data_IF_756608097775
#
_entry.id   IF_756608097775
#
_cell.length_a   1.000
_cell.length_b   1.000
_cell.length_c   1.000
_cell.angle_alpha   90.00
_cell.angle_beta   90.00
_cell.angle_gamma   90.00
#
_symmetry.space_group_name_H-M   'P 1'
#
loop_
_entity.id
_entity.type
_entity.pdbx_description
1 polymer ?
#
# COMPACT_ATOMS: atom_id res chain seq x y z
N UNK A 1 44.51 -19.96 -35.76
CA UNK A 1 46.04 -19.56 -35.34
C UNK A 1 45.68 -18.18 -34.91
N UNK A 2 44.73 -18.01 -33.53
CA UNK A 2 44.44 -16.49 -33.09
C UNK A 2 44.52 -16.28 -31.79
N UNK A 3 45.95 -15.33 -31.62
CA UNK A 3 46.51 -14.95 -30.26
C UNK A 3 45.20 -14.27 -29.08
N UNK A 4 45.22 -14.86 -28.28
CA UNK A 4 44.92 -14.61 -27.29
C UNK A 4 45.67 -13.57 -26.38
N UNK A 5 45.83 -12.56 -26.22
CA UNK A 5 46.55 -11.03 -24.94
C UNK A 5 45.55 -11.47 -23.98
N UNK A 6 46.39 -11.42 -22.53
CA UNK A 6 45.88 -11.35 -21.21
C UNK A 6 45.64 -9.87 -21.18
N UNK A 7 44.91 -9.15 -20.16
CA UNK A 7 45.04 -7.85 -19.38
C UNK A 7 45.01 -7.97 -18.24
N UNK A 8 46.04 -7.72 -17.54
CA UNK A 8 46.52 -8.10 -15.96
C UNK A 8 45.95 -7.27 -14.86
N UNK A 9 45.80 -7.77 -14.20
CA UNK A 9 45.46 -7.52 -13.12
C UNK A 9 45.95 -6.14 -12.71
N UNK A 10 45.34 -4.98 -12.21
CA UNK A 10 45.94 -4.26 -11.37
C UNK A 10 45.77 -3.99 -9.58
N UNK A 11 46.49 -3.99 -9.05
CA UNK A 11 46.88 -4.42 -7.77
C UNK A 11 45.87 -2.89 -6.59
N UNK A 12 45.82 -3.34 -5.36
CA UNK A 12 45.74 -2.94 -4.29
C UNK A 12 46.08 -1.33 -3.79
N UNK A 13 45.06 -0.79 -3.18
CA UNK A 13 45.29 0.27 -2.60
C UNK A 13 44.83 0.49 -1.76
N UNK A 14 46.06 0.76 -0.62
CA UNK A 14 45.54 0.27 1.34
C UNK A 14 45.06 1.55 1.65
N UNK A 15 43.77 1.57 2.34
CA UNK A 15 42.91 2.50 3.02
C UNK A 15 43.92 2.87 4.41
N UNK A 16 44.71 3.65 4.55
CA UNK A 16 45.48 3.75 5.67
C UNK A 16 44.22 4.75 6.54
N UNK A 17 43.89 4.13 7.81
CA UNK A 17 42.70 4.64 8.65
C UNK A 17 43.98 5.65 9.63
N UNK A 18 43.34 6.87 9.44
CA UNK A 18 44.22 7.62 10.87
C UNK A 18 43.48 7.38 12.00
N UNK A 19 43.56 7.36 13.52
CA UNK A 19 42.94 7.49 14.63
C UNK A 19 42.93 8.68 15.07
N UNK A 20 42.03 10.00 15.15
CA UNK A 20 41.86 10.91 16.27
C UNK A 20 41.42 10.78 17.43
N UNK A 21 42.02 10.88 18.27
CA UNK A 21 41.95 10.53 19.58
C UNK A 21 42.46 12.10 20.58
N UNK A 22 41.46 12.62 21.14
CA UNK A 22 41.54 13.62 22.02
C UNK A 22 40.22 14.04 22.72
N UNK A 23 39.97 14.78 23.36
CA UNK A 23 40.11 14.54 25.14
C UNK A 23 39.15 15.76 25.88
N UNK A 24 38.29 14.74 27.21
CA UNK A 24 38.22 16.06 28.37
C UNK A 24 36.91 17.14 27.97
N UNK A 25 36.08 17.11 28.81
CA UNK A 25 35.50 17.86 29.63
C UNK A 25 34.50 17.46 30.82
N UNK A 26 34.93 17.19 31.98
CA UNK A 26 34.24 17.37 33.04
C UNK A 26 33.57 18.28 33.74
N UNK A 27 32.42 18.17 34.67
CA UNK A 27 31.79 19.19 35.30
C UNK A 27 31.17 18.16 36.06
N UNK A 28 31.52 18.00 37.36
CA UNK A 28 30.61 17.59 38.34
C UNK A 28 29.83 18.47 39.34
N UNK A 29 28.61 18.77 39.85
CA UNK A 29 28.10 19.87 40.73
C UNK A 29 27.47 18.63 41.47
N UNK A 30 27.42 18.57 42.83
CA UNK A 30 26.76 17.87 44.24
C UNK A 30 26.31 18.54 45.06
N UNK A 31 25.39 17.99 45.97
CA UNK A 31 24.63 18.06 46.93
C UNK A 31 23.97 19.16 47.72
N UNK A 32 22.99 18.76 48.32
CA UNK A 32 22.38 19.78 49.40
C UNK A 32 20.90 19.31 49.54
N UNK A 33 21.02 18.77 50.63
CA UNK A 33 19.04 18.29 51.48
C UNK A 33 18.87 19.78 51.88
N UNK A 34 17.77 19.32 52.73
CA UNK A 34 16.40 18.37 53.13
C UNK A 34 15.48 18.31 53.25
N UNK A 35 14.68 17.24 53.89
CA UNK A 35 13.36 16.59 53.90
C UNK A 35 13.31 17.26 55.48
N UNK A 36 11.86 18.14 55.76
CA UNK A 36 11.40 17.57 56.84
C UNK A 36 9.81 17.65 57.03
N UNK A 37 9.25 17.05 57.77
CA UNK A 37 7.51 16.54 58.07
C UNK A 37 6.70 17.20 58.58
N UNK A 38 5.48 17.23 57.99
CA UNK A 38 4.35 17.03 58.84
C UNK A 38 3.79 18.77 59.32
N UNK A 39 2.65 19.23 59.19
CA UNK A 39 1.57 19.05 60.32
C UNK A 39 0.52 19.78 59.19
N UNK A 40 -0.99 18.46 60.06
CA UNK A 40 -2.20 18.70 59.96
C UNK A 40 -2.61 19.44 60.28
N UNK A 41 -4.22 19.93 59.31
CA UNK A 41 -5.16 20.04 60.26
C UNK A 41 -6.34 20.85 59.71
N UNK A 42 -7.50 20.51 59.20
CA UNK A 42 -8.86 21.67 58.66
C UNK A 42 -9.27 22.82 57.90
N UNK A 43 -9.19 22.31 56.98
CA UNK A 43 -11.27 22.82 56.75
C UNK A 43 -11.51 24.23 56.69
N UNK A 44 -12.77 24.34 55.82
CA UNK A 44 -13.51 23.85 54.14
C UNK A 44 -14.06 25.26 53.71
N UNK A 45 -13.47 25.89 52.69
CA UNK A 45 -14.28 26.91 51.63
C UNK A 45 -15.28 26.86 50.74
N UNK A 46 -16.21 26.55 50.66
CA UNK A 46 -17.08 26.97 49.60
C UNK A 46 -16.90 26.66 47.56
N UNK A 47 -17.33 25.85 47.15
CA UNK A 47 -18.07 25.58 46.08
C UNK A 47 -17.22 26.74 44.80
N UNK A 48 -16.87 25.62 43.61
CA UNK A 48 -16.39 25.75 42.36
C UNK A 48 -17.33 25.34 41.90
N UNK A 49 -18.26 26.07 40.98
CA UNK A 49 -19.37 24.86 40.49
C UNK A 49 -18.19 24.02 39.40
N UNK A 50 -18.89 22.91 39.51
CA UNK A 50 -18.60 21.77 38.44
C UNK A 50 -19.70 22.47 37.47
N UNK A 51 -19.62 23.16 36.44
CA UNK A 51 -19.74 23.44 35.30
C UNK A 51 -20.49 22.26 34.46
N UNK A 52 -21.31 21.12 34.65
CA UNK A 52 -21.61 19.98 33.75
C UNK A 52 -21.73 20.50 32.12
N UNK A 53 -20.85 19.95 32.02
CA UNK A 53 -20.83 19.78 30.24
C UNK A 53 -21.63 18.50 30.46
N UNK A 54 -22.82 18.41 29.69
CA UNK A 54 -23.29 17.56 29.40
C UNK A 54 -23.25 16.94 28.25
N UNK A 55 -22.05 16.17 27.74
CA UNK A 55 -21.53 15.67 26.43
C UNK A 55 -22.83 14.38 26.57
N UNK A 56 -23.29 14.32 25.99
CA UNK A 56 -24.13 13.22 25.45
C UNK A 56 -23.34 12.40 25.13
N UNK A 57 -22.99 11.12 25.44
CA UNK A 57 -22.94 9.78 25.17
C UNK A 57 -24.42 8.79 25.05
N UNK A 58 -25.04 7.98 24.30
CA UNK A 58 -24.83 7.69 23.16
C UNK A 58 -25.31 7.62 21.67
N UNK A 59 -23.97 8.20 20.96
CA UNK A 59 -24.50 8.21 19.22
C UNK A 59 -24.91 6.40 18.71
N UNK A 60 -26.07 5.73 18.88
CA UNK A 60 -26.07 4.59 18.39
C UNK A 60 -25.14 4.26 17.07
N UNK A 61 -24.49 3.47 16.61
CA UNK A 61 -24.40 2.74 16.28
C UNK A 61 -25.15 2.46 15.03
N UNK A 62 -25.38 3.50 13.95
CA UNK A 62 -26.08 3.03 12.84
C UNK A 62 -25.89 1.94 12.21
N UNK A 63 -26.26 0.58 12.56
CA UNK A 63 -25.89 -0.01 11.61
C UNK A 63 -27.41 0.08 11.23
N UNK A 64 -27.05 0.83 9.67
CA UNK A 64 -27.60 1.02 8.86
C UNK A 64 -28.41 -0.41 8.46
N UNK A 65 -29.35 -1.33 8.99
CA UNK A 65 -29.71 -2.51 8.17
C UNK A 65 -30.07 -1.49 7.11
N UNK A 66 -29.59 -2.05 5.95
CA UNK A 66 -29.78 -1.58 4.40
C UNK A 66 -31.41 -2.72 4.51
N UNK A 67 -32.16 -1.70 4.01
CA UNK A 67 -33.38 -2.66 3.61
C UNK A 67 -33.08 -3.76 2.61
N UNK A 68 -33.01 -5.21 3.65
CA UNK A 68 -32.50 -5.89 3.05
C UNK A 68 -33.36 -6.76 2.32
N UNK A 69 -34.61 -5.71 1.24
CA UNK A 69 -35.91 -6.14 0.52
C UNK A 69 -35.93 -4.97 -0.68
N UNK A 70 -35.33 -5.43 -2.09
CA UNK A 70 -35.65 -5.40 -3.38
C UNK A 70 -34.38 -5.18 -3.88
N UNK A 71 -33.97 -6.51 -5.05
CA UNK A 71 -34.57 -7.40 -5.72
C UNK A 71 -33.91 -8.38 -5.70
N UNK A 72 -34.64 -9.74 -5.49
CA UNK A 72 -33.90 -11.19 -5.54
C UNK A 72 -34.19 -11.23 -7.48
N UNK A 73 -33.04 -9.98 -8.05
CA UNK A 73 -32.37 -10.29 -9.15
C UNK A 73 -31.33 -10.92 -8.92
N UNK A 74 -31.39 -12.57 -8.62
CA UNK A 74 -30.04 -13.20 -8.39
C UNK A 74 -28.70 -12.90 -8.86
N UNK A 75 -27.84 -11.96 -7.70
CA UNK A 75 -27.02 -11.32 -8.06
C UNK A 75 -26.28 -12.37 -8.59
N UNK A 76 -26.07 -12.23 -10.05
CA UNK A 76 -25.28 -12.67 -11.19
C UNK A 76 -23.83 -12.62 -10.64
N UNK A 77 -22.81 -14.19 -10.87
CA UNK A 77 -21.33 -14.38 -10.76
C UNK A 77 -21.25 -13.27 -11.72
N UNK A 78 -20.20 -11.94 -12.11
CA UNK A 78 -19.77 -11.13 -12.82
C UNK A 78 -18.64 -10.69 -12.77
N UNK A 79 -17.82 -10.29 -13.41
CA UNK A 79 -16.42 -10.56 -14.06
C UNK A 79 -16.40 -8.65 -14.12
N UNK A 80 -15.58 -7.78 -14.33
CA UNK A 80 -15.75 -6.66 -15.14
C UNK A 80 -15.05 -6.62 -16.19
N UNK A 81 -15.35 -5.83 -17.31
CA UNK A 81 -14.89 -6.25 -18.63
C UNK A 81 -13.64 -5.01 -18.74
N UNK A 82 -12.86 -5.08 -18.54
CA UNK A 82 -11.62 -4.23 -18.89
C UNK A 82 -10.77 -4.36 -20.45
N UNK A 83 -10.70 -3.41 -21.04
CA UNK A 83 -10.20 -3.12 -22.45
C UNK A 83 -9.33 -1.99 -22.01
N UNK A 84 -8.33 -2.52 -23.22
CA UNK A 84 -6.73 -1.40 -23.51
C UNK A 84 -7.70 -0.25 -23.98
N UNK A 85 -6.94 0.69 -22.89
CA UNK A 85 -7.02 1.91 -23.09
C UNK A 85 -6.30 3.26 -23.05
N UNK A 86 -5.77 3.84 -24.10
CA UNK A 86 -5.49 5.44 -23.51
C UNK A 86 -5.86 6.37 -22.83
N UNK A 87 -7.19 6.20 -22.09
CA UNK A 87 -7.71 7.17 -21.18
C UNK A 87 -7.59 6.63 -19.91
N UNK A 88 -7.90 7.12 -18.56
CA UNK A 88 -8.07 6.55 -17.54
C UNK A 88 -9.22 5.82 -17.50
N UNK A 89 -9.48 4.38 -16.78
CA UNK A 89 -10.43 3.81 -16.44
C UNK A 89 -11.08 4.63 -15.07
N UNK A 90 -12.10 5.26 -15.26
CA UNK A 90 -12.76 6.01 -14.16
C UNK A 90 -14.39 4.66 -14.11
N UNK A 91 -14.42 3.81 -15.37
CA UNK A 91 -15.88 3.20 -14.63
C UNK A 91 -15.36 1.54 -14.90
N UNK A 92 -15.77 0.97 -14.06
CA UNK A 92 -15.94 -0.73 -14.40
C UNK A 92 -17.69 -1.04 -14.47
N UNK A 93 -17.73 -2.15 -15.80
CA UNK A 93 -19.36 -2.31 -16.12
C UNK A 93 -19.00 -4.14 -15.71
N UNK A 94 -19.77 -4.82 -14.84
CA UNK A 94 -19.63 -5.91 -14.31
C UNK A 94 -20.81 -7.26 -15.39
N UNK A 95 -20.49 -7.54 -15.95
CA UNK A 95 -21.78 -7.69 -16.92
C UNK A 95 -21.61 -9.55 -16.48
N UNK A 96 -22.72 -10.19 -16.09
CA UNK A 96 -24.11 -10.05 -16.86
C UNK A 96 -24.92 -9.60 -15.57
N UNK A 97 -24.50 -8.98 -14.62
CA UNK A 97 -24.66 -8.12 -13.81
C UNK A 97 -25.01 -6.73 -13.86
N UNK A 98 -26.05 -6.09 -13.35
CA UNK A 98 -26.04 -4.31 -13.56
C UNK A 98 -24.99 -3.63 -12.32
N UNK A 99 -24.31 -4.65 -11.55
CA UNK A 99 -23.08 -3.77 -10.98
C UNK A 99 -22.51 -3.56 -11.28
N UNK A 100 -21.93 -2.04 -11.21
CA UNK A 100 -20.99 -1.12 -11.72
C UNK A 100 -20.01 -0.81 -10.86
N UNK A 101 -19.15 0.21 -10.87
CA UNK A 101 -18.17 0.71 -9.79
C UNK A 101 -17.38 2.21 -10.75
N UNK A 102 -17.46 3.11 -9.93
CA UNK A 102 -16.44 4.15 -9.70
C UNK A 102 -15.20 3.90 -9.37
N UNK A 103 -14.05 4.03 -10.09
CA UNK A 103 -12.67 4.14 -9.97
C UNK A 103 -12.31 5.46 -9.92
N UNK A 104 -11.32 5.48 -8.72
CA UNK A 104 -10.49 7.00 -8.49
C UNK A 104 -9.03 6.84 -8.41
N UNK A 105 -8.28 7.68 -8.78
CA UNK A 105 -6.89 7.62 -8.05
C UNK A 105 -6.65 8.87 -7.52
N UNK A 106 -6.00 8.36 -6.42
CA UNK A 106 -5.51 9.17 -5.35
C UNK A 106 -4.05 9.56 -4.95
N UNK A 107 -3.17 10.53 -4.69
CA UNK A 107 -1.96 10.50 -4.18
C UNK A 107 -1.85 11.73 -3.09
N UNK A 108 -0.51 11.37 -2.16
CA UNK A 108 -0.30 12.39 -1.26
C UNK A 108 0.63 13.23 -1.75
N UNK A 109 1.28 12.21 -3.11
CA UNK A 109 2.82 13.20 -3.19
C UNK A 109 3.10 13.74 -4.26
N UNK A 110 1.79 13.23 -5.47
CA UNK A 110 1.63 13.86 -6.53
C UNK A 110 0.48 14.81 -6.43
N UNK A 111 0.70 16.30 -6.71
CA UNK A 111 -0.78 16.96 -6.84
C UNK A 111 -1.81 16.50 -7.71
N UNK A 112 -2.81 17.21 -7.38
CA UNK A 112 -4.30 16.64 -8.02
C UNK A 112 -4.01 17.00 -9.25
N UNK A 113 -4.72 15.93 -10.13
CA UNK A 113 -4.12 16.09 -12.19
C UNK A 113 -3.11 15.99 -12.54
N UNK A 114 -1.75 15.58 -11.30
CA UNK A 114 -0.35 15.55 -11.66
C UNK A 114 -0.22 14.07 -11.80
N UNK A 115 -1.12 13.31 -11.54
CA UNK A 115 -0.66 11.82 -11.46
C UNK A 115 -0.07 11.46 -13.06
N UNK A 116 1.14 10.19 -12.87
CA UNK A 116 1.43 10.22 -14.38
C UNK A 116 0.45 9.42 -14.98
N UNK A 117 0.94 9.99 -16.37
CA UNK A 117 -0.23 9.83 -17.70
C UNK A 117 -0.70 8.72 -17.62
N UNK A 118 0.23 7.27 -17.27
CA UNK A 118 -0.20 6.18 -18.08
C UNK A 118 -0.94 5.79 -16.22
N UNK A 119 -1.08 6.21 -15.33
CA UNK A 119 -1.54 5.67 -14.09
C UNK A 119 -3.06 5.78 -14.66
N UNK A 120 -3.32 4.30 -14.26
CA UNK A 120 -5.05 4.54 -14.62
C UNK A 120 -5.56 3.82 -15.95
N UNK A 121 -4.64 3.76 -17.33
CA UNK A 121 -5.06 3.17 -18.42
C UNK A 121 -4.84 1.94 -17.89
N UNK A 122 -5.60 1.07 -19.00
CA UNK A 122 -5.89 -0.04 -19.19
C UNK A 122 -4.42 -1.11 -20.54
N UNK A 123 -3.85 -1.85 -20.16
CA UNK A 123 -2.94 -2.51 -21.00
C UNK A 123 -3.18 -3.82 -21.13
N UNK A 124 -2.35 -4.67 -21.92
CA UNK A 124 -2.75 -6.39 -22.01
C UNK A 124 -1.65 -6.82 -20.99
N UNK A 125 -1.69 -7.60 -20.06
CA UNK A 125 -0.71 -8.37 -19.58
C UNK A 125 -0.48 -9.56 -19.91
N UNK A 126 1.30 -9.75 -20.77
CA UNK A 126 1.58 -10.95 -20.95
C UNK A 126 2.04 -11.89 -19.89
N UNK A 127 0.95 -12.75 -19.21
CA UNK A 127 0.74 -13.59 -18.22
C UNK A 127 0.13 -14.96 -19.12
N UNK A 128 0.25 -15.80 -18.44
CA UNK A 128 -0.88 -17.56 -19.14
C UNK A 128 -1.67 -17.70 -17.93
N UNK A 129 -3.07 -17.66 -18.48
CA UNK A 129 -3.85 -17.02 -19.61
C UNK A 129 -3.48 -15.41 -19.28
N UNK A 130 -3.36 -14.60 -20.72
CA UNK A 130 -3.74 -13.14 -20.85
C UNK A 130 -4.72 -12.34 -20.37
N UNK A 131 -4.40 -11.42 -19.76
CA UNK A 131 -5.73 -10.66 -19.39
C UNK A 131 -4.95 -9.18 -19.33
N UNK A 132 -5.97 -8.47 -19.18
CA UNK A 132 -6.17 -6.39 -19.08
C UNK A 132 -6.22 -6.45 -17.75
N UNK A 133 -5.06 -5.20 -17.51
CA UNK A 133 -4.88 -4.50 -16.11
C UNK A 133 -5.47 -3.02 -16.44
N UNK A 134 -5.73 -2.28 -15.14
CA UNK A 134 -5.75 -1.09 -15.02
C UNK A 134 -4.05 -0.87 -14.13
N UNK A 135 -2.84 -0.26 -14.85
CA UNK A 135 -1.81 0.31 -14.02
C UNK A 135 -1.91 1.46 -13.15
N UNK A 136 -0.98 1.14 -12.32
CA UNK A 136 -0.72 1.87 -11.13
C UNK A 136 0.96 2.39 -11.52
N UNK A 137 1.30 3.53 -12.27
CA UNK A 137 2.38 4.13 -12.08
C UNK A 137 3.00 5.01 -11.51
N UNK A 138 4.34 4.62 -11.14
CA UNK A 138 4.97 5.61 -10.02
C UNK A 138 6.80 6.17 -11.12
N UNK A 139 6.76 7.30 -11.05
CA UNK A 139 7.87 7.96 -11.72
C UNK A 139 8.87 8.70 -10.16
N UNK A 140 8.36 9.09 -9.13
CA UNK A 140 9.20 9.66 -8.10
C UNK A 140 8.90 8.29 -7.11
N UNK A 141 10.58 7.97 -6.32
CA UNK A 141 10.82 7.21 -5.25
C UNK A 141 9.95 7.33 -4.31
N UNK A 142 9.51 6.76 -3.47
CA UNK A 142 8.54 7.18 -1.68
C UNK A 142 6.87 7.48 -2.63
N UNK A 143 6.69 7.90 -3.85
CA UNK A 143 5.51 7.82 -3.74
C UNK A 143 4.25 7.44 -3.78
N UNK A 144 3.52 7.61 -3.05
CA UNK A 144 1.94 6.70 -3.06
C UNK A 144 1.33 6.87 -3.79
N UNK A 145 0.42 5.77 -3.90
CA UNK A 145 -0.50 6.17 -5.21
C UNK A 145 -1.16 5.07 -4.66
N UNK A 146 -2.93 5.66 -4.14
CA UNK A 146 -3.96 4.98 -4.07
C UNK A 146 -5.40 4.66 -5.41
N UNK A 147 -5.51 3.39 -5.35
CA UNK A 147 -6.78 3.06 -6.28
C UNK A 147 -7.72 3.03 -5.35
N UNK A 148 -9.20 3.12 -5.53
CA UNK A 148 -10.62 3.13 -5.06
C UNK A 148 -11.14 2.61 -5.99
N UNK A 149 -12.07 1.81 -5.72
CA UNK A 149 -12.89 1.19 -6.62
C UNK A 149 -14.59 1.09 -5.32
N UNK A 150 -15.34 2.13 -6.03
CA UNK A 150 -16.65 2.16 -5.10
C UNK A 150 -17.93 1.12 -5.86
N UNK A 151 -18.27 0.42 -6.02
CA UNK A 151 -19.80 -0.40 -5.70
C UNK A 151 -20.35 1.03 -6.19
N UNK A 152 -21.60 0.44 -7.01
CA UNK A 152 -23.15 0.95 -6.98
C UNK A 152 -24.16 -0.02 -6.15
N UNK A 153 -23.50 -0.65 -5.61
CA UNK A 153 -23.97 -1.58 -4.49
C UNK A 153 -23.07 -2.79 -3.69
N UNK A 154 -23.25 -3.10 -2.48
CA UNK A 154 -22.70 -4.41 -2.05
C UNK A 154 -22.77 -5.37 -2.74
N UNK A 155 -21.40 -5.84 -2.90
CA UNK A 155 -21.49 -7.00 -3.61
C UNK A 155 -20.53 -8.74 -2.34
N UNK A 156 -20.71 -9.43 -2.67
CA UNK A 156 -20.26 -10.50 -1.52
C UNK A 156 -19.31 -11.54 -2.79
N UNK A 157 -18.17 -11.94 -2.40
CA UNK A 157 -17.44 -12.83 -2.93
C UNK A 157 -16.45 -12.14 -4.08
N UNK A 158 -16.26 -10.38 -3.63
CA UNK A 158 -15.56 -9.52 -4.57
C UNK A 158 -14.13 -10.33 -4.11
N UNK A 159 -13.30 -10.14 -5.37
CA UNK A 159 -12.44 -10.55 -5.95
C UNK A 159 -11.80 -9.84 -6.78
N UNK A 160 -9.80 -10.06 -6.80
CA UNK A 160 -9.10 -9.10 -7.39
C UNK A 160 -8.08 -9.79 -7.82
N UNK A 161 -7.09 -9.53 -8.75
CA UNK A 161 -5.44 -9.65 -9.02
C UNK A 161 -4.66 -8.84 -9.20
N UNK A 162 -3.86 -8.89 -8.29
CA UNK A 162 -2.65 -7.30 -8.39
C UNK A 162 -1.51 -8.49 -8.58
N UNK A 163 -0.90 -8.03 -9.81
CA UNK A 163 0.85 -8.22 -10.85
C UNK A 163 1.66 -7.45 -10.77
N UNK A 164 2.41 -7.48 -11.33
CA UNK A 164 3.43 -7.12 -11.25
C UNK A 164 4.61 -6.17 -10.45
N UNK A 165 4.21 -7.03 -9.47
CA UNK A 165 4.90 -6.71 -7.83
C UNK A 165 6.35 -7.11 -8.09
N UNK A 166 7.36 -6.38 -8.30
CA UNK A 166 8.91 -6.71 -8.49
C UNK A 166 9.74 -6.10 -7.37
N UNK A 167 10.87 -6.33 -7.70
CA UNK A 167 11.92 -5.43 -7.00
C UNK A 167 13.46 -5.43 -8.10
N UNK A 168 13.41 -4.55 -8.02
CA UNK A 168 15.28 -3.80 -8.78
C UNK A 168 16.43 -4.22 -7.97
N UNK A 169 17.36 -5.30 -7.67
CA UNK A 169 18.35 -5.20 -7.31
C UNK A 169 19.34 -4.02 -8.04
N UNK A 170 20.34 -3.47 -7.31
CA UNK A 170 21.36 -3.00 -7.84
C UNK A 170 22.75 -3.55 -7.59
N UNK A 171 23.84 -3.31 -8.49
CA UNK A 171 25.22 -3.55 -8.04
C UNK A 171 25.88 -4.71 -6.80
N UNK A 172 26.84 -4.32 -6.48
CA UNK A 172 26.87 -5.27 -5.08
C UNK A 172 26.04 -4.77 -4.04
N UNK A 173 24.77 -6.00 -3.81
CA UNK A 173 24.29 -6.48 -3.30
C UNK A 173 22.75 -5.66 -2.25
N UNK A 174 22.53 -4.58 -3.00
CA UNK A 174 21.58 -3.50 -2.39
C UNK A 174 19.82 -3.45 -3.17
N UNK A 175 18.57 -4.34 -2.75
CA UNK A 175 17.54 -2.97 -2.97
C UNK A 175 17.33 -1.88 -3.59
N UNK A 176 17.57 -1.52 -4.78
CA UNK A 176 17.37 -0.41 -5.41
C UNK A 176 15.98 0.36 -5.38
N UNK A 177 15.05 -0.37 -5.81
CA UNK A 177 13.79 -0.34 -5.83
C UNK A 177 12.88 -1.44 -5.21
N UNK A 178 11.54 -1.31 -4.46
CA UNK A 178 10.89 -2.63 -4.60
C UNK A 178 9.43 -1.95 -4.49
N UNK A 179 8.40 -2.65 -4.97
CA UNK A 179 7.29 -2.05 -5.08
C UNK A 179 6.43 -2.81 -4.10
N UNK A 180 5.61 -1.92 -3.44
CA UNK A 180 5.04 -1.99 -1.79
C UNK A 180 3.85 -1.77 -1.86
N UNK A 181 2.35 -3.14 -2.05
CA UNK A 181 1.33 -2.64 -2.04
C UNK A 181 0.66 -3.54 -0.83
N UNK A 182 -0.65 -2.28 -0.64
CA UNK A 182 -1.03 -2.45 0.73
C UNK A 182 -3.14 -2.75 0.12
N UNK A 183 -3.65 -3.28 0.67
CA UNK A 183 -5.33 -3.68 0.53
C UNK A 183 -5.61 -3.11 1.94
N UNK A 184 -5.92 -1.56 1.42
CA UNK A 184 -6.53 -0.87 2.72
C UNK A 184 -7.88 -1.59 3.88
N UNK A 185 -8.83 -2.05 2.30
CA UNK A 185 -10.28 -2.88 2.87
C UNK A 185 -9.62 -3.90 4.03
N UNK A 186 -10.23 -3.75 5.04
CA UNK A 186 -10.03 -4.96 5.80
C UNK A 186 -11.20 -6.22 5.19
N UNK A 187 -10.94 -7.50 6.29
CA UNK A 187 -11.72 -8.52 6.28
C UNK A 187 -11.21 -9.17 4.54
N UNK A 188 -10.26 -8.81 3.84
CA UNK A 188 -9.79 -9.78 2.71
C UNK A 188 -9.22 -11.16 2.87
N UNK A 189 -8.77 -12.16 2.45
CA UNK A 189 -7.79 -13.37 2.18
C UNK A 189 -7.09 -13.05 0.89
N UNK A 190 -6.47 -13.70 1.33
CA UNK A 190 -4.83 -14.23 0.17
C UNK A 190 -5.59 -15.83 -0.47
N UNK A 191 -6.26 -15.50 -1.97
CA UNK A 191 -6.67 -16.85 -2.13
C UNK A 191 -5.36 -17.88 -3.15
N UNK A 192 -4.45 -16.48 -3.56
CA UNK A 192 -3.53 -17.35 -4.18
C UNK A 192 -2.47 -16.23 -4.36
N UNK A 193 -0.78 -16.95 -4.33
CA UNK A 193 0.18 -16.25 -4.35
C UNK A 193 1.08 -16.84 -5.25
N UNK A 194 2.19 -16.59 -5.82
CA UNK A 194 3.06 -16.31 -6.32
C UNK A 194 4.09 -16.76 -5.63
N UNK A 195 5.16 -17.60 -5.87
CA UNK A 195 6.91 -17.71 -5.06
C UNK A 195 7.63 -16.88 -5.35
N UNK A 196 7.97 -15.99 -4.42
CA UNK A 196 8.69 -14.86 -4.38
C UNK A 196 8.27 -13.39 -3.98
N UNK A 197 6.69 -13.58 -3.37
CA UNK A 197 5.75 -12.57 -2.97
C UNK A 197 5.85 -13.04 -1.13
N UNK A 198 6.48 -11.41 -0.49
CA UNK A 198 5.92 -11.92 1.28
C UNK A 198 5.05 -11.01 1.40
N UNK A 199 4.78 -10.54 2.63
CA UNK A 199 3.76 -9.66 3.37
C UNK A 199 2.02 -10.08 3.46
N UNK A 200 1.53 -9.41 4.19
CA UNK A 200 0.53 -10.17 4.02
C UNK A 200 -0.70 -9.03 3.11
N UNK A 201 -0.16 -7.89 2.92
CA UNK A 201 -0.92 -7.03 2.11
C UNK A 201 -1.42 -5.87 3.26
N UNK A 202 -1.33 -6.33 4.84
CA UNK A 202 -2.02 -5.25 5.51
C UNK A 202 -0.69 -3.90 5.68
N UNK A 203 -1.70 -2.64 5.55
CA UNK A 203 -0.80 -1.56 6.27
C UNK A 203 0.69 -1.25 6.59
N UNK A 204 0.81 -2.65 7.64
CA UNK A 204 1.97 -2.71 8.23
C UNK A 204 2.51 -4.03 7.94
N UNK A 205 2.57 -4.71 6.86
CA UNK A 205 3.69 -5.63 6.35
C UNK A 205 2.74 -5.79 4.77
N UNK A 206 3.37 -5.03 3.79
CA UNK A 206 2.38 -4.99 2.51
C UNK A 206 3.33 -5.87 1.44
N UNK A 207 2.37 -6.77 0.47
CA UNK A 207 3.04 -7.28 -0.65
C UNK A 207 3.95 -6.31 -0.94
N UNK A 208 5.38 -7.41 -0.86
CA UNK A 208 6.58 -7.07 -1.64
C UNK A 208 7.13 -8.08 -2.28
N UNK A 209 8.40 -8.27 -3.28
CA UNK A 209 9.40 -9.72 -3.56
C UNK A 209 10.09 -9.53 -2.42
N UNK A 210 10.21 -10.85 -2.65
CA UNK A 210 11.01 -11.55 -1.75
C UNK A 210 12.61 -12.01 -2.06
N UNK A 211 12.22 -12.32 -3.47
CA UNK A 211 13.58 -12.83 -4.27
C UNK A 211 14.54 -11.94 -5.21
N UNK A 212 13.90 -10.63 -5.15
CA UNK A 212 14.74 -9.57 -5.48
C UNK A 212 14.76 -9.61 -7.32
N UNK A 213 13.41 -10.88 -7.82
CA UNK A 213 13.65 -10.57 -9.13
C UNK A 213 12.87 -9.84 -9.74
N UNK A 214 13.16 -9.50 -10.66
CA UNK A 214 11.80 -8.42 -12.30
C UNK A 214 11.39 -9.46 -12.40
N UNK A 215 10.32 -10.56 -11.66
CA UNK A 215 9.49 -10.75 -12.09
C UNK A 215 7.87 -10.17 -11.77
N UNK A 216 6.97 -10.69 -12.67
CA UNK A 216 5.61 -10.16 -13.13
C UNK A 216 4.81 -11.06 -12.10
N UNK A 217 5.34 -10.76 -10.59
CA UNK A 217 4.43 -11.84 -9.81
C UNK A 217 3.15 -11.34 -9.37
N UNK A 218 2.24 -12.67 -9.01
CA UNK A 218 0.42 -12.19 -8.89
C UNK A 218 0.44 -12.66 -7.76
N UNK A 219 -0.57 -11.56 -6.98
CA UNK A 219 -1.35 -12.13 -5.71
C UNK A 219 -2.85 -11.67 -6.14
N UNK A 220 -3.62 -12.73 -5.81
CA UNK A 220 -5.51 -12.84 -5.93
C UNK A 220 -5.74 -12.58 -4.26
N UNK A 221 -6.28 -11.59 -4.32
CA UNK A 221 -7.44 -11.48 -3.04
C UNK A 221 -8.96 -11.05 -3.16
N UNK A 222 -9.35 -11.61 -2.23
CA UNK A 222 -10.86 -11.88 -2.06
C UNK A 222 -11.77 -11.56 -0.77
N UNK A 223 -12.90 -10.93 -0.85
CA UNK A 223 -13.73 -10.35 0.17
C UNK A 223 -14.64 -11.20 0.65
N UNK A 224 -14.63 -12.52 1.48
CA UNK A 224 -15.93 -13.28 1.65
C UNK A 224 -17.44 -12.63 1.89
N UNK A 225 -17.13 -11.65 2.82
CA UNK A 225 -18.26 -10.49 3.17
C UNK A 225 -18.50 -9.17 2.00
N UNK A 226 -19.90 -8.74 2.43
CA UNK A 226 -20.26 -7.84 1.80
C UNK A 226 -19.49 -7.02 1.33
N UNK A 227 -19.43 -6.67 0.26
CA UNK A 227 -18.04 -5.08 -0.07
C UNK A 227 -19.10 -3.98 -0.70
N UNK A 228 -18.78 -2.56 -0.84
CA UNK A 228 -19.55 -1.79 -1.34
C UNK A 228 -18.32 -0.74 -2.12
N UNK A 229 -17.26 -1.13 -1.49
CA UNK A 229 -15.82 -0.75 -1.89
C UNK A 229 -14.46 -0.88 -1.58
N UNK A 230 -13.54 -1.17 -2.55
CA UNK A 230 -12.54 -1.77 -2.14
C UNK A 230 -11.22 -0.65 -2.34
N UNK A 231 -9.61 -0.29 -1.45
CA UNK A 231 -9.05 0.47 -1.48
C UNK A 231 -7.79 -0.35 -1.75
N UNK A 232 -6.69 0.02 -2.58
CA UNK A 232 -5.57 -0.74 -2.34
C UNK A 232 -4.65 0.80 -2.66
N UNK A 233 -3.59 0.53 -1.94
CA UNK A 233 -2.45 1.75 -2.09
C UNK A 233 -1.12 1.12 -2.52
N UNK A 234 -0.42 1.51 -3.55
CA UNK A 234 0.73 0.95 -4.40
C UNK A 234 1.96 2.47 -3.80
N UNK A 235 3.22 2.07 -3.69
CA UNK A 235 4.03 2.64 -3.00
C UNK A 235 5.43 1.86 -3.94
N UNK A 236 6.18 3.11 -4.41
CA UNK A 236 7.25 2.71 -5.00
C UNK A 236 8.66 3.30 -3.86
N UNK A 237 9.22 1.60 -3.33
CA UNK A 237 9.91 1.89 -2.15
C UNK A 237 11.78 1.73 -2.54
N UNK A 238 12.06 2.35 -1.92
CA UNK A 238 13.84 2.94 -2.04
C UNK A 238 14.10 4.18 -3.48
N UNK A 239 15.51 4.66 -3.14
CA UNK A 239 16.17 5.54 -3.16
C UNK A 239 15.92 6.13 -4.94
N UNK A 240 16.35 5.27 -5.54
CA UNK A 240 16.55 4.40 -6.90
C UNK A 240 15.64 4.68 -8.45
N UNK A 241 15.22 5.91 -8.76
CA UNK A 241 14.10 5.94 -10.05
C UNK A 241 15.09 5.67 -11.35
N UNK A 242 16.21 5.15 -11.13
CA UNK A 242 17.21 4.66 -12.07
C UNK A 242 16.36 2.83 -12.83
N UNK A 243 15.55 3.59 -13.14
CA UNK A 243 15.06 2.49 -14.21
C UNK A 243 14.66 3.20 -16.01
N UNK A 244 15.07 3.35 -16.41
CA UNK A 244 14.59 3.74 -17.97
C UNK A 244 13.34 2.79 -18.46
N UNK A 245 12.74 2.04 -17.32
CA UNK A 245 11.30 1.58 -17.61
C UNK A 245 10.76 1.91 -16.51
N UNK A 246 9.37 2.40 -16.59
CA UNK A 246 8.28 2.82 -15.75
C UNK A 246 8.10 2.12 -14.31
N UNK A 247 7.82 2.31 -12.81
CA UNK A 247 7.59 1.35 -11.95
C UNK A 247 5.85 1.20 -11.79
N UNK A 248 6.00 -0.10 -11.63
CA UNK A 248 4.14 -0.15 -11.79
C UNK A 248 3.69 -1.36 -11.34
N UNK A 249 2.38 -0.93 -11.47
CA UNK A 249 1.70 -3.13 -10.57
C UNK A 249 0.17 -2.49 -11.29
N UNK A 250 -0.23 -3.92 -12.12
CA UNK A 250 -1.13 -4.59 -12.59
C UNK A 250 -2.01 -4.77 -11.80
N UNK A 251 -3.51 -3.84 -12.04
CA UNK A 251 -5.13 -4.40 -11.17
C UNK A 251 -5.67 -5.05 -12.30
N UNK A 252 -6.31 -6.09 -11.46
CA UNK A 252 -7.46 -6.03 -12.65
C UNK A 252 -8.27 -7.66 -11.82
N UNK A 253 -8.75 -8.72 -13.41
CA UNK A 253 -9.62 -9.12 -12.77
C UNK A 253 -10.59 -9.49 -11.96
N UNK A 254 -11.25 -8.12 -11.98
CA UNK A 254 -12.33 -8.03 -10.57
C UNK A 254 -13.08 -8.57 -10.87
N UNK A 255 -13.79 -9.62 -9.96
CA UNK A 255 -15.41 -10.20 -9.95
C UNK A 255 -15.58 -10.25 -8.90
N UNK A 256 -17.08 -11.13 -8.95
CA UNK A 256 -17.73 -11.52 -7.66
C UNK A 256 -18.65 -12.17 -7.56
N UNK A 257 -19.04 -13.38 -6.66
CA UNK A 257 -19.70 -14.33 -6.81
C UNK A 257 -20.72 -13.87 -5.86
N UNK A 258 -21.81 -14.46 -5.40
CA UNK A 258 -23.32 -14.49 -4.82
C UNK A 258 -23.98 -16.06 -5.21
#
# INVERSE_FOLDING_TARGET
>A
MVRLTPISAIADTDFAATPVAKRFGHASFSLGVPVDERKSMNRPTRRTLVKAGAWTTPAAVMSVAAPAYAVSQGCLKAQALITPTSTRVTTLGFAPSDVTATVTYTSTTYPAGGLPSDTGRAFDVAASPPWVAIVLVHTQPGADLSMLVSLSRPVADLSLTIGGIGAGLGGDLGLVWSDLVTVDTPSYVVTAREIGIGGSGAPGDPFRSTDGVLRSSVVRVRWPGPVSAVQLTYVAGGDDVRSDAPQYIDVGKFGFSC
#
